data_IF_887386223865
#
_entry.id   IF_887386223865
#
_cell.length_a   1.000
_cell.length_b   1.000
_cell.length_c   1.000
_cell.angle_alpha   90.00
_cell.angle_beta   90.00
_cell.angle_gamma   90.00
#
_symmetry.space_group_name_H-M   'P 1'
#
loop_
_entity.id
_entity.type
_entity.pdbx_description
1 polymer ?
#
# COMPACT_ATOMS: atom_id res chain seq x y z
N UNK A 1 31.68 -8.78 20.13
CA UNK A 1 31.77 -9.01 18.44
C UNK A 1 30.60 -9.16 17.45
N UNK A 2 29.89 -8.43 18.47
CA UNK A 2 28.07 -8.67 17.13
C UNK A 2 27.46 -7.46 16.62
N UNK A 3 28.09 -6.51 17.35
CA UNK A 3 27.42 -5.33 17.00
C UNK A 3 28.12 -4.31 15.99
N UNK A 4 29.39 -4.81 15.66
CA UNK A 4 30.02 -4.10 14.30
C UNK A 4 29.74 -4.72 12.78
N UNK A 5 28.54 -5.69 12.97
CA UNK A 5 28.74 -6.05 11.38
C UNK A 5 27.22 -5.70 11.25
N UNK A 6 26.30 -4.60 11.55
CA UNK A 6 25.16 -4.28 10.97
C UNK A 6 25.23 -2.88 10.92
N UNK A 7 26.63 -1.67 11.21
CA UNK A 7 26.87 -0.64 10.86
C UNK A 7 27.65 -0.33 9.52
N UNK A 8 28.40 -1.42 9.11
CA UNK A 8 29.32 -1.19 7.74
C UNK A 8 28.04 -1.83 6.77
N UNK A 9 27.01 -2.45 6.93
CA UNK A 9 26.06 -2.72 5.70
C UNK A 9 24.81 -1.30 5.28
N UNK A 10 25.03 -0.01 6.39
CA UNK A 10 24.55 1.01 6.01
C UNK A 10 25.29 2.12 5.34
N UNK A 11 26.46 2.19 5.48
CA UNK A 11 27.52 2.97 5.07
C UNK A 11 28.08 2.28 3.58
N UNK A 12 27.86 1.52 3.05
CA UNK A 12 28.46 0.63 2.04
C UNK A 12 28.31 0.82 0.54
N UNK A 13 27.28 1.43 -0.30
CA UNK A 13 26.69 1.71 -1.26
C UNK A 13 26.46 3.23 -1.74
N UNK A 14 27.31 4.15 -1.09
CA UNK A 14 27.20 5.44 -1.56
C UNK A 14 28.87 5.78 -2.31
N UNK A 15 29.12 6.03 -3.31
CA UNK A 15 30.30 6.35 -4.13
C UNK A 15 31.43 5.78 -4.21
N UNK A 16 31.41 4.67 -5.84
CA UNK A 16 32.54 4.82 -6.57
C UNK A 16 32.14 4.49 -7.73
N UNK A 17 32.04 6.12 -8.43
CA UNK A 17 32.80 6.78 -9.48
C UNK A 17 33.49 5.85 -10.46
N UNK A 18 33.20 6.05 -11.98
CA UNK A 18 32.89 6.66 -13.00
C UNK A 18 33.46 6.87 -14.33
N UNK A 19 33.32 6.44 -14.89
CA UNK A 19 33.57 6.67 -16.11
C UNK A 19 32.28 6.22 -17.59
N UNK A 20 31.89 7.81 -17.69
CA UNK A 20 30.37 7.75 -18.53
C UNK A 20 30.43 9.30 -19.26
N UNK A 21 31.03 9.32 -20.25
CA UNK A 21 30.75 11.07 -20.51
C UNK A 21 29.93 11.22 -20.98
N UNK A 22 29.39 12.32 -20.70
CA UNK A 22 28.34 13.45 -21.27
C UNK A 22 27.10 13.20 -20.45
N UNK A 23 26.14 13.88 -20.12
CA UNK A 23 25.10 14.79 -19.58
C UNK A 23 25.01 15.46 -18.25
N UNK A 24 24.54 17.12 -18.77
CA UNK A 24 24.40 18.31 -17.92
C UNK A 24 23.69 17.57 -16.88
N UNK A 25 23.94 17.42 -16.07
CA UNK A 25 23.00 17.71 -14.38
C UNK A 25 22.68 18.72 -14.23
N UNK A 26 21.51 19.00 -14.20
CA UNK A 26 20.51 19.97 -13.87
C UNK A 26 20.11 19.41 -12.64
N UNK A 27 20.79 20.19 -11.35
CA UNK A 27 19.93 20.02 -10.28
C UNK A 27 18.44 20.59 -10.55
N UNK A 28 17.85 19.57 -10.60
CA UNK A 28 16.23 20.06 -10.33
C UNK A 28 16.00 20.07 -8.66
N UNK A 29 15.73 21.26 -8.35
CA UNK A 29 14.88 20.92 -6.97
C UNK A 29 14.62 19.85 -6.53
N UNK A 30 14.19 19.24 -5.88
CA UNK A 30 13.02 18.53 -5.56
C UNK A 30 11.59 19.00 -5.21
N UNK A 31 11.06 19.37 -6.41
CA UNK A 31 9.78 19.47 -6.01
C UNK A 31 8.43 18.93 -5.18
N UNK A 32 8.25 19.07 -3.80
CA UNK A 32 7.77 18.52 -3.03
C UNK A 32 6.35 17.69 -3.87
N UNK A 33 6.69 16.68 -4.10
CA UNK A 33 4.99 15.76 -4.55
C UNK A 33 4.07 15.67 -3.48
N UNK A 34 3.23 16.78 -3.43
CA UNK A 34 2.26 16.42 -2.88
C UNK A 34 1.62 14.92 -3.42
N UNK A 35 2.10 14.16 -2.17
CA UNK A 35 1.51 12.48 -2.66
C UNK A 35 -0.03 13.01 -2.10
N UNK A 36 -1.13 12.34 -3.10
CA UNK A 36 -1.98 12.06 -3.15
C UNK A 36 -2.41 11.37 -2.30
N UNK A 37 -3.51 11.79 -1.29
CA UNK A 37 -4.17 10.51 -0.25
C UNK A 37 -4.71 9.66 -1.24
N UNK A 38 -4.33 8.71 -1.39
CA UNK A 38 -4.75 6.78 -1.89
C UNK A 38 -5.97 6.55 -1.21
N UNK A 39 -7.19 6.33 -1.68
CA UNK A 39 -8.15 5.63 -1.13
C UNK A 39 -8.14 3.72 -2.01
N UNK A 40 -7.65 2.75 -0.83
CA UNK A 40 -7.74 1.57 -0.85
C UNK A 40 -9.12 1.15 -0.51
N UNK A 41 -9.78 0.44 -1.36
CA UNK A 41 -11.24 -0.65 -0.79
C UNK A 41 -10.40 -1.89 -0.42
N UNK A 42 -10.61 -2.59 0.87
CA UNK A 42 -10.79 -3.95 1.22
C UNK A 42 -11.96 -4.98 1.36
N UNK A 43 -12.25 -5.43 0.12
CA UNK A 43 -13.28 -6.68 0.24
C UNK A 43 -13.44 -7.83 0.77
N UNK A 44 -13.46 -7.96 1.75
CA UNK A 44 -13.43 -9.35 2.95
C UNK A 44 -14.69 -10.35 2.84
N UNK A 45 -14.10 -11.55 2.59
CA UNK A 45 -14.82 -12.86 2.22
C UNK A 45 -15.83 -12.74 3.28
N UNK A 46 -16.45 -12.42 4.44
CA UNK A 46 -16.93 -12.59 5.21
C UNK A 46 -17.10 -11.62 6.63
N UNK A 47 -18.18 -10.58 6.48
CA UNK A 47 -18.55 -9.75 7.45
C UNK A 47 -18.70 -10.43 8.75
N UNK A 48 -18.67 -9.64 10.01
CA UNK A 48 -18.65 -10.72 10.89
C UNK A 48 -18.00 -11.77 11.83
N UNK A 49 -16.91 -12.49 11.02
CA UNK A 49 -15.89 -13.07 11.67
C UNK A 49 -15.09 -12.25 12.75
N UNK A 50 -15.25 -12.75 13.99
CA UNK A 50 -14.04 -12.03 14.70
C UNK A 50 -12.32 -11.42 13.98
N UNK A 51 -12.08 -13.17 12.94
CA UNK A 51 -10.49 -12.68 12.27
C UNK A 51 -10.67 -11.75 11.56
N UNK A 52 -11.70 -11.64 10.62
CA UNK A 52 -12.04 -10.02 10.35
C UNK A 52 -11.98 -8.87 10.66
N UNK A 53 -12.70 -8.90 11.70
CA UNK A 53 -12.51 -7.73 12.80
C UNK A 53 -11.36 -7.28 12.94
N UNK A 54 -10.04 -8.34 13.33
CA UNK A 54 -9.01 -8.13 13.61
C UNK A 54 -8.18 -7.48 12.43
N UNK A 55 -8.42 -8.28 11.04
CA UNK A 55 -7.52 -8.10 10.01
C UNK A 55 -7.97 -6.42 9.51
N UNK A 56 -9.62 -6.22 9.60
CA UNK A 56 -9.98 -4.76 9.34
C UNK A 56 -8.87 -3.70 10.15
N UNK A 57 -9.00 -3.92 11.47
CA UNK A 57 -8.24 -2.91 12.28
C UNK A 57 -7.11 -3.03 11.66
N UNK A 58 -6.19 -3.83 11.50
CA UNK A 58 -4.89 -3.65 11.31
C UNK A 58 -4.81 -3.13 9.68
N UNK A 59 -5.52 -3.53 8.84
CA UNK A 59 -5.89 -2.61 7.62
C UNK A 59 -5.88 -1.27 7.69
N UNK A 60 -6.59 -0.75 8.38
CA UNK A 60 -6.76 0.71 9.06
C UNK A 60 -5.68 1.43 9.66
N UNK A 61 -4.89 0.46 10.67
CA UNK A 61 -3.78 1.25 11.16
C UNK A 61 -2.69 1.67 10.13
N UNK A 62 -2.40 0.24 9.13
CA UNK A 62 -1.30 0.37 8.33
C UNK A 62 -1.77 1.52 7.68
N UNK A 63 -3.16 1.83 6.99
CA UNK A 63 -3.51 2.79 6.02
C UNK A 63 -3.51 3.97 7.14
N UNK A 64 -3.47 4.67 8.43
CA UNK A 64 -2.94 5.73 9.02
C UNK A 64 -1.31 5.93 8.65
N UNK A 65 -0.62 5.06 9.03
CA UNK A 65 0.72 5.39 9.23
C UNK A 65 1.26 5.10 7.63
N UNK A 66 0.63 4.65 6.72
CA UNK A 66 0.77 5.44 5.07
C UNK A 66 0.43 6.51 4.76
N UNK A 67 -0.30 7.24 5.83
CA UNK A 67 -1.38 8.18 4.79
C UNK A 67 -2.56 7.89 4.07
N UNK A 68 -3.09 6.63 4.01
CA UNK A 68 -3.91 6.23 2.99
C UNK A 68 -5.12 5.87 3.84
N UNK A 69 -6.13 6.33 2.95
CA UNK A 69 -7.89 5.89 3.31
C UNK A 69 -8.40 4.75 3.11
N UNK A 70 -8.70 3.98 4.03
CA UNK A 70 -8.60 2.05 3.84
C UNK A 70 -10.92 2.19 4.02
N UNK A 71 -11.00 1.98 3.08
CA UNK A 71 -12.37 1.19 3.09
C UNK A 71 -12.88 -0.01 3.63
N UNK A 72 -13.10 -0.56 4.47
CA UNK A 72 -13.56 -1.99 4.77
C UNK A 72 -15.12 -1.94 4.34
N UNK A 73 -15.05 -3.22 3.22
CA UNK A 73 -16.77 -3.95 3.07
C UNK A 73 -16.32 -5.33 3.02
N UNK A 74 -17.56 -6.11 2.69
CA UNK A 74 -17.63 -7.33 2.35
C UNK A 74 -18.95 -7.28 2.45
N UNK A 75 -19.47 -9.12 2.63
CA UNK A 75 -20.85 -9.79 2.34
C UNK A 75 -21.05 -10.52 3.42
N UNK A 76 -22.39 -10.63 4.44
CA UNK A 76 -22.13 -11.42 5.64
C UNK A 76 -22.38 -12.87 4.70
N UNK A 77 -22.11 -12.99 3.65
CA UNK A 77 -22.08 -14.74 3.19
C UNK A 77 -21.48 -14.87 2.08
N UNK A 78 -20.78 -15.86 1.12
CA UNK A 78 -20.56 -16.46 0.05
C UNK A 78 -21.51 -15.53 -0.88
N UNK A 79 -21.07 -14.71 -1.37
CA UNK A 79 -22.28 -14.70 -3.09
C UNK A 79 -20.82 -13.53 -3.76
N UNK A 80 -20.67 -14.29 -4.96
CA UNK A 80 -19.03 -13.81 -5.71
C UNK A 80 -19.67 -12.57 -6.68
N UNK A 81 -20.87 -12.71 -6.91
CA UNK A 81 -21.88 -11.76 -7.44
C UNK A 81 -21.79 -10.47 -7.08
N UNK A 82 -22.40 -10.72 -5.45
CA UNK A 82 -22.26 -9.30 -4.91
C UNK A 82 -21.20 -8.49 -4.37
N UNK A 83 -20.14 -9.41 -4.08
CA UNK A 83 -18.94 -9.34 -3.96
C UNK A 83 -18.08 -8.34 -5.07
N UNK A 84 -18.23 -9.10 -6.38
CA UNK A 84 -18.00 -8.79 -7.84
C UNK A 84 -18.42 -6.84 -7.88
N UNK A 85 -19.58 -7.03 -7.50
CA UNK A 85 -20.09 -5.66 -7.23
C UNK A 85 -19.76 -4.25 -6.86
N UNK A 86 -19.36 -5.43 -5.10
CA UNK A 86 -18.77 -4.35 -4.67
C UNK A 86 -17.25 -3.62 -5.07
N UNK A 87 -16.63 -4.16 -5.72
CA UNK A 87 -15.18 -4.29 -6.18
C UNK A 87 -15.59 -3.08 -7.28
N UNK A 88 -16.76 -3.24 -8.34
CA UNK A 88 -17.17 -2.47 -9.21
C UNK A 88 -17.47 -1.18 -8.72
N UNK A 89 -18.34 -1.01 -7.37
CA UNK A 89 -19.01 -0.14 -6.86
C UNK A 89 -17.58 1.04 -5.86
N UNK A 90 -16.92 0.45 -5.89
CA UNK A 90 -15.38 0.78 -5.11
C UNK A 90 -14.94 1.58 -6.10
N UNK A 91 -14.55 1.09 -7.34
CA UNK A 91 -13.62 1.75 -8.00
C UNK A 91 -14.69 3.34 -8.86
N UNK A 92 -15.71 2.81 -9.25
CA UNK A 92 -17.14 4.04 -9.67
C UNK A 92 -16.92 5.07 -8.65
N UNK A 93 -16.45 4.95 -7.22
CA UNK A 93 -16.05 5.81 -5.67
C UNK A 93 -14.97 6.35 -5.79
N UNK A 94 -14.34 6.08 -6.78
CA UNK A 94 -12.90 6.27 -6.84
C UNK A 94 -11.72 5.71 -5.89
N UNK A 95 -12.00 4.83 -5.52
CA UNK A 95 -10.74 3.93 -5.10
C UNK A 95 -9.99 3.68 -6.07
N UNK A 96 -8.73 3.92 -5.79
CA UNK A 96 -7.11 4.00 -6.32
C UNK A 96 -6.53 2.73 -6.57
N UNK A 97 -7.47 1.50 -5.74
CA UNK A 97 -7.00 0.01 -5.58
C UNK A 97 -8.18 -0.10 -4.66
N UNK A 98 -7.99 -1.83 -4.80
CA UNK A 98 -9.20 -2.73 -4.09
C UNK A 98 -8.03 -4.17 -3.79
N UNK A 99 -7.86 -4.22 -2.82
CA UNK A 99 -7.28 -5.63 -2.04
C UNK A 99 -8.65 -6.30 -1.61
N UNK A 100 -8.64 -7.81 -2.04
CA UNK A 100 -10.01 -8.64 -2.16
C UNK A 100 -9.01 -10.41 -1.02
N UNK A 101 -9.80 -10.87 -0.16
CA UNK A 101 -9.62 -11.90 0.23
C UNK A 101 -10.73 -13.16 -0.18
N UNK A 102 -11.25 -12.71 -1.54
CA UNK A 102 -12.79 -14.16 -2.11
C UNK A 102 -11.91 -14.59 -2.78
N UNK A 103 -12.47 -15.68 -2.46
CA UNK A 103 -11.83 -17.24 -3.46
C UNK A 103 -12.36 -16.68 -4.76
N UNK A 104 -11.61 -16.70 -6.45
CA UNK A 104 -11.53 -16.61 -6.83
C UNK A 104 -12.31 -17.83 -8.30
#
# INVERSE_FOLDING_TARGET
MRIARHIIMIAGLVALVGLGAGASTAEGTPQAQTQKKLTIGFVTHFVGNPFIKQVAQAARDAGKDLGVTVKITGTPGFDPAAQLKIVQDLFASGADGVSTSITG
#
